data_IF_396294671401
#
_entry.id   IF_396294671401
#
_cell.length_a   1.000
_cell.length_b   1.000
_cell.length_c   1.000
_cell.angle_alpha   90.00
_cell.angle_beta   90.00
_cell.angle_gamma   90.00
#
_symmetry.space_group_name_H-M   'P 1'
#
loop_
_entity.id
_entity.type
_entity.pdbx_description
1 polymer ?
#
# COMPACT_ATOMS: atom_id res chain seq x y z
N UNK A 1 -11.76 36.63 -27.06
CA UNK A 1 -10.98 35.30 -26.31
C UNK A 1 -11.04 34.28 -26.86
N UNK A 2 -10.14 33.67 -26.41
CA UNK A 2 -10.11 32.14 -27.55
C UNK A 2 -11.03 31.39 -26.50
N UNK A 3 -11.53 30.72 -27.41
CA UNK A 3 -12.76 29.33 -27.01
C UNK A 3 -11.31 28.55 -25.84
N UNK A 4 -12.31 28.22 -24.80
CA UNK A 4 -11.42 26.90 -23.74
C UNK A 4 -11.45 25.32 -24.94
N UNK A 5 -10.65 24.77 -24.51
CA UNK A 5 -10.25 23.89 -25.31
C UNK A 5 -11.10 22.81 -24.91
N UNK A 6 -11.37 22.52 -23.76
CA UNK A 6 -12.62 21.75 -23.47
C UNK A 6 -13.66 21.99 -24.12
N UNK A 7 -14.27 23.43 -24.73
CA UNK A 7 -15.48 22.89 -25.34
C UNK A 7 -15.10 22.82 -26.48
N UNK A 8 -13.88 22.21 -27.00
CA UNK A 8 -13.97 22.31 -28.84
C UNK A 8 -13.82 20.50 -29.06
N UNK A 9 -13.35 20.54 -27.66
CA UNK A 9 -12.90 18.09 -27.97
C UNK A 9 -14.46 17.91 -27.32
N UNK A 10 -15.15 18.46 -26.79
CA UNK A 10 -16.03 17.82 -26.24
C UNK A 10 -17.52 18.37 -26.82
N UNK A 11 -17.61 19.79 -27.70
CA UNK A 11 -18.73 20.31 -28.28
C UNK A 11 -19.02 19.07 -29.81
N UNK A 12 -19.90 20.35 -30.31
CA UNK A 12 -20.62 19.82 -31.69
C UNK A 12 -19.41 19.27 -32.75
N UNK A 13 -18.39 20.31 -32.70
CA UNK A 13 -17.49 20.28 -33.86
C UNK A 13 -16.10 19.23 -33.27
N UNK A 14 -15.79 18.54 -33.08
CA UNK A 14 -15.09 17.11 -32.25
C UNK A 14 -13.51 17.51 -33.22
N UNK A 15 -12.74 18.53 -33.04
CA UNK A 15 -11.63 18.81 -33.95
C UNK A 15 -10.75 17.43 -32.98
N UNK A 16 -9.38 16.87 -33.37
CA UNK A 16 -8.77 16.16 -32.13
C UNK A 16 -8.29 16.58 -31.42
N UNK A 17 -7.94 16.90 -30.35
CA UNK A 17 -7.33 17.69 -28.86
C UNK A 17 -6.26 17.91 -29.85
N UNK A 18 -5.09 17.09 -30.34
CA UNK A 18 -3.46 17.59 -30.68
C UNK A 18 -3.97 18.94 -31.95
N UNK A 19 -4.80 18.58 -32.38
CA UNK A 19 -4.94 20.01 -33.96
C UNK A 19 -5.39 20.75 -33.26
N UNK A 20 -6.38 20.72 -31.61
CA UNK A 20 -6.52 22.56 -31.06
C UNK A 20 -5.64 22.85 -30.57
N UNK A 21 -4.75 22.14 -30.00
CA UNK A 21 -3.55 22.28 -29.12
C UNK A 21 -2.66 22.85 -30.10
N UNK A 22 -2.09 22.12 -30.92
CA UNK A 22 -1.09 22.86 -31.52
C UNK A 22 -1.45 23.83 -32.41
N UNK A 23 -2.96 24.26 -33.12
CA UNK A 23 -2.90 25.50 -33.59
C UNK A 23 -3.73 26.65 -32.57
N UNK A 24 -4.61 26.11 -31.38
CA UNK A 24 -4.37 27.03 -30.21
C UNK A 24 -3.29 28.21 -29.82
N UNK A 25 -2.29 26.78 -29.83
CA UNK A 25 -1.36 27.66 -29.15
C UNK A 25 0.25 27.35 -29.90
N UNK A 26 0.17 27.87 -31.17
CA UNK A 26 0.84 28.30 -32.17
C UNK A 26 2.03 29.04 -31.63
N UNK A 27 1.22 30.33 -31.37
CA UNK A 27 1.93 31.46 -30.82
C UNK A 27 3.08 31.46 -29.55
N UNK A 28 2.45 30.58 -28.55
CA UNK A 28 3.26 30.38 -27.59
C UNK A 28 4.19 29.37 -27.23
N UNK A 29 3.69 28.11 -28.65
CA UNK A 29 5.33 27.36 -28.95
C UNK A 29 6.16 27.97 -29.50
N UNK A 30 5.77 28.93 -30.29
CA UNK A 30 7.06 29.77 -31.39
C UNK A 30 7.90 30.44 -30.19
N UNK A 31 6.99 31.68 -29.26
CA UNK A 31 7.99 32.25 -28.15
C UNK A 31 8.31 31.33 -27.30
N UNK A 32 8.42 30.24 -26.82
CA UNK A 32 8.94 29.00 -26.59
C UNK A 32 10.45 28.58 -27.01
N UNK A 33 10.11 28.37 -28.50
CA UNK A 33 11.30 27.85 -29.47
C UNK A 33 12.26 29.06 -29.16
N UNK A 34 12.00 30.37 -29.30
CA UNK A 34 13.01 31.29 -29.18
C UNK A 34 13.47 31.66 -28.12
N UNK A 35 13.00 31.65 -27.15
CA UNK A 35 13.68 31.80 -25.89
C UNK A 35 14.34 30.60 -25.62
N UNK A 36 14.02 29.05 -26.21
CA UNK A 36 14.74 28.54 -25.88
C UNK A 36 16.45 28.34 -27.12
N UNK A 37 16.11 28.43 -28.30
CA UNK A 37 16.87 28.71 -28.92
C UNK A 37 18.36 29.96 -28.54
N UNK A 38 17.35 31.13 -27.87
CA UNK A 38 18.60 32.21 -27.44
C UNK A 38 19.00 31.82 -26.05
N UNK A 39 18.44 30.87 -25.26
CA UNK A 39 19.37 30.04 -24.11
C UNK A 39 20.56 29.18 -24.64
N UNK A 40 20.04 28.31 -25.49
CA UNK A 40 21.22 27.73 -26.03
C UNK A 40 22.51 28.27 -26.67
N UNK A 41 21.89 29.25 -27.88
CA UNK A 41 23.25 30.21 -28.28
C UNK A 41 24.40 30.91 -26.89
N UNK A 42 23.54 31.53 -25.52
CA UNK A 42 24.51 31.59 -24.72
C UNK A 42 25.76 31.07 -24.22
N UNK A 43 26.64 31.62 -24.19
CA UNK A 43 27.80 31.54 -23.48
C UNK A 43 27.63 30.49 -22.54
N UNK A 44 28.48 29.64 -21.58
CA UNK A 44 28.61 28.25 -20.93
C UNK A 44 29.19 28.90 -19.48
N UNK A 45 30.37 29.30 -20.00
CA UNK A 45 31.50 30.40 -19.31
C UNK A 45 31.46 31.25 -18.90
N UNK A 46 31.01 31.77 -17.72
CA UNK A 46 30.84 32.63 -17.36
C UNK A 46 32.26 33.29 -16.28
N UNK A 47 32.69 34.64 -17.30
CA UNK A 47 33.91 35.20 -16.67
C UNK A 47 33.67 36.55 -15.92
N UNK A 48 33.10 37.02 -15.77
CA UNK A 48 32.59 38.13 -15.07
C UNK A 48 30.92 38.53 -14.60
N UNK A 49 31.13 39.70 -13.48
CA UNK A 49 29.90 39.66 -13.10
C UNK A 49 28.59 40.24 -14.24
N UNK A 50 28.99 41.08 -15.41
CA UNK A 50 28.24 41.82 -16.53
C UNK A 50 27.68 40.64 -17.18
N UNK A 51 28.69 39.04 -17.60
CA UNK A 51 27.86 38.21 -17.72
C UNK A 51 27.12 37.21 -17.12
N UNK A 52 27.38 36.97 -15.85
CA UNK A 52 26.61 36.85 -14.66
C UNK A 52 25.00 37.61 -14.58
N UNK A 53 25.49 38.83 -14.49
CA UNK A 53 23.69 39.30 -14.54
C UNK A 53 22.79 38.77 -15.88
N UNK A 54 23.37 39.19 -17.05
CA UNK A 54 22.80 38.66 -18.47
C UNK A 54 22.46 37.18 -18.49
N UNK A 55 23.19 36.07 -18.00
CA UNK A 55 22.52 35.27 -17.44
C UNK A 55 21.18 34.46 -16.39
N UNK A 56 21.68 35.79 -15.62
CA UNK A 56 20.13 35.77 -14.76
C UNK A 56 18.90 36.30 -14.88
N UNK A 57 19.07 37.52 -16.02
CA UNK A 57 17.47 38.11 -16.55
C UNK A 57 17.41 36.93 -17.41
N UNK A 58 18.01 36.27 -18.18
CA UNK A 58 17.87 35.36 -19.10
C UNK A 58 17.55 34.36 -18.77
N UNK A 59 17.77 33.55 -17.36
CA UNK A 59 16.78 32.55 -16.79
C UNK A 59 15.57 33.21 -15.70
N UNK A 60 15.61 34.54 -15.33
CA UNK A 60 14.47 34.80 -14.99
C UNK A 60 13.16 35.19 -15.82
N UNK A 61 13.43 35.47 -17.07
CA UNK A 61 12.50 35.38 -18.45
C UNK A 61 12.15 34.08 -18.56
N UNK A 62 13.02 33.19 -18.69
CA UNK A 62 12.29 32.03 -19.26
C UNK A 62 11.61 31.23 -18.35
N UNK A 63 12.28 31.20 -16.62
CA UNK A 63 10.96 30.96 -15.80
C UNK A 63 9.78 31.63 -15.64
N UNK A 64 9.68 32.82 -16.31
CA UNK A 64 8.55 34.02 -16.39
C UNK A 64 7.40 33.04 -17.03
N UNK A 65 8.30 32.78 -18.82
CA UNK A 65 7.64 32.31 -19.88
C UNK A 65 7.18 30.84 -19.15
N UNK A 66 7.87 30.45 -18.34
CA UNK A 66 7.38 28.35 -18.02
C UNK A 66 6.14 28.77 -17.04
N UNK A 67 6.22 30.17 -16.06
CA UNK A 67 5.15 30.12 -15.41
C UNK A 67 4.10 30.10 -16.12
N UNK A 68 4.34 31.33 -17.03
CA UNK A 68 2.75 31.66 -18.21
C UNK A 68 2.26 30.41 -18.79
N UNK A 69 3.13 29.30 -18.82
CA UNK A 69 2.80 28.29 -19.71
C UNK A 69 2.09 27.41 -18.91
N UNK A 70 2.12 27.30 -17.20
CA UNK A 70 1.55 26.42 -16.41
C UNK A 70 0.67 26.87 -16.03
N UNK A 71 0.48 28.29 -16.06
CA UNK A 71 -0.76 29.10 -15.68
C UNK A 71 -2.13 28.75 -16.54
N UNK A 72 -1.22 29.00 -17.75
CA UNK A 72 -2.49 28.36 -19.14
C UNK A 72 -2.76 26.94 -19.33
N UNK A 73 -1.84 25.88 -18.68
CA UNK A 73 -2.45 24.70 -18.67
C UNK A 73 -3.27 24.36 -17.21
N UNK A 74 -2.84 24.86 -16.26
CA UNK A 74 -3.72 24.95 -15.05
C UNK A 74 -5.67 25.69 -15.50
N UNK A 75 -5.27 26.37 -16.06
CA UNK A 75 -7.01 27.20 -16.72
C UNK A 75 -7.49 26.79 -17.71
N UNK A 76 -7.02 25.69 -18.64
CA UNK A 76 -7.53 24.65 -19.32
C UNK A 76 -7.69 23.63 -18.51
N UNK A 77 -7.11 23.34 -17.80
CA UNK A 77 -7.10 21.41 -17.03
C UNK A 77 -8.16 21.60 -15.66
N UNK A 78 -7.93 22.32 -15.37
CA UNK A 78 -8.96 22.94 -13.98
C UNK A 78 -10.19 22.68 -13.90
N UNK A 79 -10.85 22.92 -14.68
CA UNK A 79 -12.39 22.78 -15.07
C UNK A 79 -12.84 21.23 -15.19
N UNK A 80 -12.04 20.33 -16.38
CA UNK A 80 -11.89 19.26 -16.61
C UNK A 80 -11.35 18.36 -15.31
N UNK A 81 -10.83 19.05 -14.21
CA UNK A 81 -10.02 17.61 -13.46
C UNK A 81 -11.34 18.24 -12.26
N UNK A 82 -11.60 19.50 -11.62
CA UNK A 82 -12.96 19.64 -10.85
C UNK A 82 -14.04 18.66 -11.37
N UNK A 83 -14.37 19.10 -12.72
CA UNK A 83 -15.63 17.73 -13.11
C UNK A 83 -15.23 16.33 -12.84
N UNK A 84 -13.84 16.02 -13.45
CA UNK A 84 -13.90 14.71 -13.19
C UNK A 84 -13.74 14.30 -11.19
N UNK A 85 -13.48 15.63 -10.56
CA UNK A 85 -13.37 14.86 -9.09
C UNK A 85 -14.53 14.56 -8.62
N UNK A 86 -16.08 15.66 -8.99
CA UNK A 86 -16.74 15.81 -8.83
C UNK A 86 -18.14 14.17 -9.38
N UNK A 87 -17.41 14.02 -10.77
CA UNK A 87 -18.18 12.90 -10.59
C UNK A 87 -17.95 11.50 -10.31
N UNK A 88 -16.74 11.40 -9.72
CA UNK A 88 -15.72 10.35 -9.15
C UNK A 88 -16.12 10.46 -8.11
N UNK A 89 -16.78 11.79 -7.05
CA UNK A 89 -17.14 11.87 -5.64
C UNK A 89 -18.48 11.00 -5.32
N UNK A 90 -19.24 11.55 -7.09
CA UNK A 90 -20.83 11.15 -6.35
C UNK A 90 -20.78 9.10 -6.86
N UNK A 91 -19.93 8.76 -7.76
CA UNK A 91 -19.88 7.11 -7.64
C UNK A 91 -19.12 6.51 -6.64
N UNK A 92 -18.14 6.98 -6.13
CA UNK A 92 -17.28 6.79 -4.87
C UNK A 92 -18.67 6.36 -3.65
N UNK A 93 -19.55 7.52 -3.71
CA UNK A 93 -20.35 7.97 -2.77
C UNK A 93 -21.63 6.71 -2.70
N UNK A 94 -21.70 6.04 -4.10
CA UNK A 94 -22.58 5.20 -4.46
C UNK A 94 -22.64 3.77 -3.92
N UNK A 95 -21.21 3.95 -4.30
CA UNK A 95 -20.28 2.44 -3.95
C UNK A 95 -20.20 2.68 -2.37
N UNK A 96 -19.57 3.20 -1.61
CA UNK A 96 -19.86 3.47 -0.66
C UNK A 96 -21.06 3.26 0.42
N UNK A 97 -22.03 3.78 -0.08
CA UNK A 97 -23.54 3.20 0.60
C UNK A 97 -23.81 1.59 0.38
N UNK A 98 -23.01 1.08 -0.53
CA UNK A 98 -23.50 -0.12 -0.69
C UNK A 98 -22.29 -1.18 0.46
N UNK A 99 -20.88 -0.41 0.21
CA UNK A 99 -19.84 -1.37 0.94
C UNK A 99 -20.68 -0.90 2.81
N UNK A 100 -20.80 0.00 3.10
CA UNK A 100 -21.59 0.28 4.36
C UNK A 100 -22.83 -0.60 4.39
N UNK A 101 -23.65 -0.76 3.85
CA UNK A 101 -24.91 -1.43 3.66
C UNK A 101 -24.18 -2.94 3.76
N UNK A 102 -23.52 -3.76 3.06
CA UNK A 102 -23.29 -4.87 3.32
C UNK A 102 -21.95 -5.33 4.28
N UNK A 103 -21.53 -4.51 4.81
CA UNK A 103 -20.44 -4.28 5.82
C UNK A 103 -21.02 -5.46 8.05
N UNK A 104 -22.20 -4.82 8.11
CA UNK A 104 -22.74 -5.97 8.90
C UNK A 104 -22.99 -7.42 8.43
N UNK A 105 -22.96 -7.70 7.42
CA UNK A 105 -23.14 -8.69 6.81
C UNK A 105 -21.62 -9.61 6.47
N UNK A 106 -20.64 -8.53 6.22
CA UNK A 106 -19.46 -9.49 6.01
C UNK A 106 -18.99 -9.64 7.70
N UNK A 107 -19.58 -8.43 8.68
CA UNK A 107 -19.26 -8.69 10.15
C UNK A 107 -19.92 -10.14 11.05
N UNK A 108 -21.20 -10.21 10.20
CA UNK A 108 -21.86 -12.11 10.65
C UNK A 108 -21.08 -12.42 10.19
N UNK A 109 -20.79 -12.66 8.60
CA UNK A 109 -19.98 -13.85 8.38
C UNK A 109 -18.41 -14.37 8.54
N UNK A 110 -18.21 -12.89 9.16
CA UNK A 110 -16.77 -13.20 9.93
C UNK A 110 -16.57 -13.51 11.25
N UNK A 111 -18.25 -13.45 11.95
CA UNK A 111 -18.39 -14.04 13.21
C UNK A 111 -18.46 -15.62 13.22
N UNK A 112 -19.60 -16.14 12.29
CA UNK A 112 -20.30 -16.82 11.57
C UNK A 112 -18.80 -18.21 11.84
N UNK A 113 -17.95 -17.60 10.62
CA UNK A 113 -16.71 -18.05 10.49
C UNK A 113 -15.75 -18.25 11.72
N UNK A 114 -15.62 -17.00 12.42
CA UNK A 114 -14.84 -17.60 13.94
C UNK A 114 -15.52 -18.32 14.84
N UNK A 115 -16.70 -18.47 15.02
CA UNK A 115 -17.82 -19.63 15.50
C UNK A 115 -17.44 -20.69 15.26
N UNK A 116 -17.97 -21.03 13.41
CA UNK A 116 -17.72 -22.26 13.08
C UNK A 116 -15.93 -22.93 13.17
N UNK A 117 -14.81 -21.89 12.79
CA UNK A 117 -13.66 -22.47 13.53
C UNK A 117 -13.26 -23.06 15.18
N UNK A 118 -13.98 -22.08 15.79
CA UNK A 118 -14.00 -22.66 17.33
C UNK A 118 -14.49 -23.81 17.67
N UNK A 119 -15.84 -23.73 17.31
CA UNK A 119 -16.94 -24.73 17.25
C UNK A 119 -16.02 -26.27 16.90
N UNK A 120 -15.33 -26.40 15.19
CA UNK A 120 -14.28 -27.62 15.05
C UNK A 120 -13.09 -27.62 15.93
N UNK A 121 -12.44 -26.39 16.38
CA UNK A 121 -11.30 -26.68 17.12
C UNK A 121 -11.90 -27.09 18.28
N UNK A 122 -12.91 -26.95 19.52
CA UNK A 122 -12.87 -27.51 20.10
C UNK A 122 -13.83 -29.17 20.65
N UNK A 123 -15.02 -29.55 19.34
CA UNK A 123 -14.80 -30.64 18.69
C UNK A 123 -13.77 -31.73 18.94
N UNK A 124 -12.49 -31.23 18.05
CA UNK A 124 -11.46 -31.86 17.94
C UNK A 124 -10.78 -32.04 19.20
N UNK A 125 -10.29 -31.15 20.21
CA UNK A 125 -9.91 -31.19 21.20
C UNK A 125 -10.76 -32.15 22.19
N UNK A 126 -11.86 -31.87 22.05
CA UNK A 126 -13.12 -33.20 22.86
C UNK A 126 -12.84 -34.53 22.50
N UNK A 127 -12.35 -34.63 20.78
CA UNK A 127 -12.36 -35.79 20.42
C UNK A 127 -11.23 -36.46 21.00
N UNK A 128 -9.95 -35.59 20.85
CA UNK A 128 -9.42 -36.46 21.46
C UNK A 128 -8.52 -36.49 22.77
N UNK A 129 -9.47 -35.73 23.45
CA UNK A 129 -9.40 -35.98 24.62
C UNK A 129 -10.05 -37.11 25.49
N UNK A 130 -11.19 -37.52 24.62
CA UNK A 130 -12.12 -38.39 24.72
C UNK A 130 -11.38 -40.13 24.49
N UNK A 131 -10.31 -39.71 23.03
CA UNK A 131 -8.95 -40.91 22.35
C UNK A 131 -8.42 -40.99 23.93
N UNK A 132 -7.62 -40.06 24.13
CA UNK A 132 -6.61 -40.37 25.43
C UNK A 132 -7.36 -41.27 26.32
N UNK A 133 -8.30 -40.46 26.70
CA UNK A 133 -9.04 -41.05 28.32
C UNK A 133 -8.94 -42.42 28.04
N UNK A 134 -9.41 -43.29 26.78
CA UNK A 134 -9.27 -44.50 26.52
C UNK A 134 -8.14 -44.87 26.34
N UNK A 135 -7.20 -44.59 25.33
CA UNK A 135 -5.98 -45.19 25.81
C UNK A 135 -5.63 -45.19 27.12
N UNK A 136 -5.76 -44.25 28.23
CA UNK A 136 -5.61 -44.44 29.85
C UNK A 136 -6.15 -45.42 30.46
N UNK A 137 -7.67 -45.64 30.03
CA UNK A 137 -8.04 -46.80 30.73
C UNK A 137 -8.16 -48.02 30.31
N UNK A 138 -7.29 -48.22 28.93
CA UNK A 138 -7.31 -49.31 28.42
C UNK A 138 -5.25 -49.91 28.77
N UNK A 139 -5.07 -48.79 29.12
CA UNK A 139 -3.16 -49.07 29.93
C UNK A 139 -3.54 -49.71 31.33
N UNK A 140 -4.74 -49.14 31.78
CA UNK A 140 -4.64 -49.61 33.34
C UNK A 140 -5.23 -50.83 33.62
N UNK A 141 -5.95 -51.41 32.54
CA UNK A 141 -6.42 -52.66 32.13
C UNK A 141 -5.33 -53.84 31.57
N UNK A 142 -4.47 -53.21 30.89
CA UNK A 142 -3.75 -54.47 30.63
C UNK A 142 -2.66 -53.91 31.75
N UNK A 143 -2.37 -53.27 32.64
CA UNK A 143 -1.70 -53.14 33.90
C UNK A 143 -1.98 -53.95 34.93
N UNK A 144 -3.63 -54.17 34.95
CA UNK A 144 -3.83 -55.39 36.27
C UNK A 144 -4.17 -56.45 35.60
N UNK A 145 -3.84 -57.10 34.55
CA UNK A 145 -4.00 -58.24 33.46
C UNK A 145 -2.65 -58.91 33.12
N UNK A 146 -2.68 -60.36 33.18
CA UNK A 146 -1.08 -61.10 32.82
C UNK A 146 -1.61 -62.00 31.88
N UNK A 147 -0.61 -62.12 30.69
CA UNK A 147 -0.49 -63.54 29.49
C UNK A 147 -1.05 -62.80 28.50
N UNK A 148 -1.52 -63.22 27.79
CA UNK A 148 -2.59 -63.31 26.41
C UNK A 148 -3.52 -62.28 26.31
N UNK A 149 -4.38 -61.92 27.44
CA UNK A 149 -4.62 -60.94 27.70
C UNK A 149 -4.24 -59.60 28.13
N UNK A 150 -3.52 -59.35 28.66
CA UNK A 150 -2.05 -58.07 28.71
C UNK A 150 -1.89 -57.85 27.14
N UNK A 151 -1.47 -58.39 26.59
CA UNK A 151 -0.67 -58.57 25.09
C UNK A 151 -1.94 -57.72 24.23
N UNK A 152 -3.44 -58.40 24.40
CA UNK A 152 -4.22 -58.02 23.53
C UNK A 152 -4.85 -56.67 24.17
N UNK A 153 -4.60 -56.05 25.51
CA UNK A 153 -4.87 -54.73 25.94
C UNK A 153 -3.75 -53.96 25.53
N UNK A 154 -2.62 -54.19 25.63
CA UNK A 154 -1.33 -53.24 25.20
C UNK A 154 -1.59 -53.02 23.43
N UNK A 155 -1.70 -54.30 22.95
CA UNK A 155 -1.83 -53.65 21.32
C UNK A 155 -3.21 -52.83 20.90
N UNK A 156 -4.39 -52.93 22.15
CA UNK A 156 -5.78 -51.99 21.97
C UNK A 156 -5.20 -50.54 22.15
N UNK A 157 -4.45 -50.41 23.15
CA UNK A 157 -3.81 -49.36 23.84
C UNK A 157 -2.80 -48.31 22.57
N UNK A 158 -2.01 -49.29 21.84
CA UNK A 158 -1.40 -48.53 20.97
C UNK A 158 -1.99 -48.58 19.86
N UNK A 159 -3.53 -48.69 19.37
CA UNK A 159 -4.24 -48.63 18.26
C UNK A 159 -4.81 -47.60 18.39
N UNK A 160 -5.02 -47.10 19.50
CA UNK A 160 -5.80 -45.86 20.17
C UNK A 160 -4.72 -44.74 19.96
N UNK A 161 -3.84 -44.86 20.33
CA UNK A 161 -2.85 -43.50 20.61
C UNK A 161 -2.28 -43.30 19.35
N UNK A 162 -2.37 -44.15 18.38
CA UNK A 162 -2.00 -44.07 16.62
C UNK A 162 -3.55 -43.58 16.19
N UNK A 163 -4.21 -43.53 16.77
CA UNK A 163 -5.25 -43.02 16.22
C UNK A 163 -5.15 -41.46 16.78
N UNK A 164 -5.08 -41.48 17.95
CA UNK A 164 -4.76 -40.11 18.85
C UNK A 164 -4.00 -39.08 18.07
N UNK A 165 -3.04 -39.34 17.77
CA UNK A 165 -1.49 -38.57 16.72
C UNK A 165 -2.23 -38.59 15.45
N UNK A 166 -2.99 -39.23 15.31
CA UNK A 166 -3.68 -38.92 13.52
C UNK A 166 -4.47 -38.13 13.52
N UNK A 167 -5.78 -37.81 14.83
CA UNK A 167 -6.56 -37.17 15.13
C UNK A 167 -5.93 -35.62 15.22
N UNK A 168 -5.08 -35.34 15.97
CA UNK A 168 -3.99 -34.15 16.36
C UNK A 168 -3.70 -33.92 15.18
N UNK A 169 -2.78 -34.49 14.05
CA UNK A 169 -1.88 -33.60 13.19
C UNK A 169 -2.87 -33.73 11.85
N UNK A 170 -4.44 -34.48 11.79
CA UNK A 170 -5.71 -33.51 11.26
C UNK A 170 -5.80 -32.35 11.74
N UNK A 171 -5.59 -32.26 13.15
CA UNK A 171 -6.13 -31.26 13.45
C UNK A 171 -5.55 -29.95 13.01
N UNK A 172 -4.05 -29.81 12.71
CA UNK A 172 -3.56 -28.76 12.12
C UNK A 172 -3.68 -28.39 10.86
N UNK A 173 -5.00 -28.98 9.81
CA UNK A 173 -5.15 -28.47 9.14
C UNK A 173 -5.88 -26.74 8.76
N UNK A 174 -5.63 -26.37 7.85
CA UNK A 174 -5.68 -24.84 7.31
C UNK A 174 -7.37 -24.71 8.13
N UNK A 175 -7.63 -23.10 8.47
CA UNK A 175 -8.94 -23.03 8.91
C UNK A 175 -9.59 -22.75 7.44
N UNK A 176 -8.67 -22.54 6.63
CA UNK A 176 -9.73 -21.95 4.90
C UNK A 176 -10.00 -23.13 4.59
N UNK A 177 -9.61 -24.12 4.51
CA UNK A 177 -9.89 -25.51 4.09
C UNK A 177 -11.33 -26.44 5.43
N UNK A 178 -10.94 -25.57 6.25
CA UNK A 178 -12.42 -25.98 7.10
C UNK A 178 -13.78 -25.44 6.58
N UNK A 179 -13.45 -23.67 6.37
CA UNK A 179 -14.59 -22.82 6.78
C UNK A 179 -15.02 -22.64 5.27
N UNK A 180 -14.63 -23.75 3.97
CA UNK A 180 -14.32 -23.18 2.79
C UNK A 180 -16.50 -23.66 2.29
N UNK A 181 -17.29 -22.44 1.90
CA UNK A 181 -18.48 -22.84 1.59
C UNK A 181 -18.81 -22.58 0.06
N UNK A 182 -19.26 -23.22 -0.51
CA UNK A 182 -19.83 -22.87 -1.88
C UNK A 182 -21.41 -21.90 -1.67
N UNK A 183 -21.29 -20.47 -2.47
CA UNK A 183 -22.59 -19.67 -2.38
C UNK A 183 -22.71 -20.45 -3.50
N UNK A 184 -24.88 -20.12 -3.95
CA UNK A 184 -25.53 -20.51 -4.65
C UNK A 184 -25.26 -19.10 -5.61
N UNK A 185 -24.96 -19.68 -6.88
CA UNK A 185 -24.09 -18.05 -7.69
C UNK A 185 -23.09 -18.70 -8.05
N UNK A 186 -22.06 -19.24 -7.87
CA UNK A 186 -20.75 -19.45 -8.55
C UNK A 186 -19.43 -18.85 -7.43
N UNK A 187 -19.79 -18.07 -6.53
CA UNK A 187 -18.96 -17.80 -5.32
C UNK A 187 -18.25 -18.58 -4.39
N UNK A 188 -17.37 -18.28 -4.12
CA UNK A 188 -16.82 -19.57 -2.71
C UNK A 188 -16.30 -18.16 -1.71
N UNK A 189 -16.91 -18.81 -0.68
CA UNK A 189 -16.63 -17.99 1.00
C UNK A 189 -15.35 -18.58 1.49
N UNK A 190 -14.46 -18.13 2.02
CA UNK A 190 -12.84 -18.66 2.48
C UNK A 190 -12.70 -17.72 3.64
N UNK A 191 -12.57 -18.29 4.81
CA UNK A 191 -11.32 -17.98 5.69
C UNK A 191 -9.81 -17.38 5.64
N UNK A 192 -9.32 -16.09 5.95
CA UNK A 192 -8.06 -16.19 5.46
C UNK A 192 -7.95 -16.17 7.66
N UNK A 193 -6.03 -16.02 7.73
CA UNK A 193 -5.98 -15.97 8.97
C UNK A 193 -4.68 -14.86 8.94
N UNK A 194 -4.98 -13.56 8.69
CA UNK A 194 -4.07 -11.98 9.01
C UNK A 194 -3.14 -11.95 10.06
N UNK A 195 -2.07 -11.88 10.53
CA UNK A 195 -1.43 -11.57 11.92
C UNK A 195 -1.42 -9.72 11.63
N UNK A 196 -2.00 -9.27 12.66
CA UNK A 196 -2.23 -7.89 12.77
C UNK A 196 -1.31 -7.34 14.06
N UNK A 197 -1.18 -6.49 14.23
CA UNK A 197 -0.36 -5.40 15.53
C UNK A 197 -1.28 -4.40 15.96
N UNK A 198 -1.19 -4.18 17.23
CA UNK A 198 -1.85 -2.43 18.38
C UNK A 198 -0.10 -1.70 18.64
N UNK A 199 -0.32 -0.96 18.80
CA UNK A 199 1.03 -0.47 19.49
C UNK A 199 0.57 0.31 20.59
N UNK A 200 1.20 0.17 21.97
CA UNK A 200 0.80 0.28 23.07
C UNK A 200 1.44 1.14 23.81
N UNK A 201 2.99 1.23 23.39
CA UNK A 201 3.82 2.62 23.55
C UNK A 201 4.88 2.93 22.39
N UNK A 202 4.70 3.96 21.74
CA UNK A 202 5.79 4.32 20.40
C UNK A 202 7.15 4.47 20.78
N UNK A 203 7.31 5.24 22.21
CA UNK A 203 8.61 5.27 22.65
C UNK A 203 9.46 3.98 23.18
N UNK A 204 8.64 3.15 23.38
CA UNK A 204 9.77 2.14 23.57
C UNK A 204 10.12 0.83 22.34
N UNK A 205 9.26 1.49 21.06
CA UNK A 205 9.98 0.61 20.34
C UNK A 205 11.17 0.66 19.98
N UNK A 206 11.93 -0.04 20.00
CA UNK A 206 13.65 -0.63 19.56
C UNK A 206 13.79 -0.32 17.78
N UNK A 207 13.86 0.93 17.61
CA UNK A 207 14.04 1.28 16.17
C UNK A 207 15.03 0.53 15.60
N UNK A 208 16.07 0.05 15.73
CA UNK A 208 17.28 -0.76 15.48
C UNK A 208 16.78 -2.10 15.23
N UNK A 209 16.14 -2.98 15.66
CA UNK A 209 15.25 -3.76 15.18
C UNK A 209 14.74 -3.89 14.19
N UNK A 210 14.11 -2.82 13.57
CA UNK A 210 13.20 -2.70 12.17
C UNK A 210 14.09 -1.66 10.96
N UNK A 211 15.57 -2.10 11.21
CA UNK A 211 16.39 -1.33 10.76
C UNK A 211 16.69 -1.44 9.59
N UNK A 212 16.29 -3.02 9.18
CA UNK A 212 16.29 -3.74 8.13
C UNK A 212 14.74 -3.78 7.51
N UNK A 213 13.86 -3.10 7.64
CA UNK A 213 12.73 -3.03 6.97
C UNK A 213 12.37 -1.68 7.01
N UNK A 214 13.40 -0.17 7.37
CA UNK A 214 13.33 0.77 6.58
C UNK A 214 14.09 0.81 5.50
N UNK A 215 13.37 1.65 4.55
CA UNK A 215 13.86 1.64 3.10
C UNK A 215 15.28 2.83 3.64
N UNK A 216 16.17 2.54 2.36
CA UNK A 216 17.04 3.60 2.69
C UNK A 216 16.68 5.13 2.22
N UNK A 217 14.88 5.17 1.33
CA UNK A 217 14.98 6.56 1.15
C UNK A 217 14.34 7.26 2.13
N UNK A 218 13.50 6.86 3.16
CA UNK A 218 13.29 7.12 4.50
C UNK A 218 14.25 7.03 5.24
N UNK A 219 15.27 6.88 5.39
CA UNK A 219 16.48 7.38 6.02
C UNK A 219 16.96 8.64 5.52
N UNK A 220 17.08 8.96 4.19
CA UNK A 220 17.46 9.86 3.93
C UNK A 220 17.02 10.97 3.96
N UNK A 221 15.31 10.91 3.45
CA UNK A 221 14.23 11.84 4.21
C UNK A 221 14.29 12.63 5.39
N UNK A 222 14.93 11.30 6.38
CA UNK A 222 15.10 11.73 7.86
C UNK A 222 16.57 12.58 7.78
N UNK A 223 17.55 12.25 7.34
CA UNK A 223 18.60 13.37 7.14
C UNK A 223 18.69 14.37 6.11
N UNK A 224 17.43 14.55 5.30
CA UNK A 224 17.66 15.84 4.93
C UNK A 224 16.98 16.46 5.84
N UNK A 225 15.82 16.63 6.68
CA UNK A 225 14.78 16.90 7.67
C UNK A 225 15.92 17.58 8.64
N UNK A 226 17.31 16.59 8.87
CA UNK A 226 17.77 16.80 10.11
C UNK A 226 19.06 18.35 9.63
N UNK A 227 19.30 18.34 8.15
CA UNK A 227 20.14 18.96 7.74
C UNK A 227 19.37 20.57 7.98
N UNK A 228 18.19 20.53 7.37
CA UNK A 228 16.78 21.45 6.95
C UNK A 228 16.94 21.97 8.79
N UNK A 229 16.94 21.37 9.50
CA UNK A 229 16.59 21.88 11.35
C UNK A 229 17.55 22.48 11.71
N UNK A 230 18.56 21.74 11.93
CA UNK A 230 20.12 22.11 12.51
C UNK A 230 21.08 22.33 11.91
N UNK A 231 21.03 22.75 10.31
CA UNK A 231 21.67 23.72 9.31
C UNK A 231 23.30 23.33 9.71
N UNK A 232 24.23 24.37 10.07
CA UNK A 232 25.93 24.18 10.50
C UNK A 232 25.91 22.94 12.06
N UNK A 233 25.03 23.00 12.52
CA UNK A 233 25.13 22.26 13.84
C UNK A 233 24.73 21.00 13.85
N UNK A 234 24.03 20.51 13.02
CA UNK A 234 24.13 18.39 11.90
C UNK A 234 25.12 18.55 11.90
N UNK A 235 25.21 16.95 12.66
CA UNK A 235 26.08 15.98 13.32
C UNK A 235 25.21 15.06 13.33
N UNK A 236 25.78 13.54 12.20
CA UNK A 236 25.38 12.10 12.35
C UNK A 236 26.64 11.25 12.02
N UNK A 237 27.25 10.62 12.95
CA UNK A 237 28.55 9.77 11.99
C UNK A 237 27.77 8.77 11.40
N UNK A 238 29.00 9.56 9.97
CA UNK A 238 28.72 8.70 8.48
C UNK A 238 27.73 9.15 7.79
N UNK A 239 27.78 10.23 8.10
CA UNK A 239 27.35 11.60 6.92
C UNK A 239 28.25 13.14 7.32
N UNK A 240 28.76 13.33 5.87
CA UNK A 240 29.37 14.43 5.74
C UNK A 240 28.57 15.71 5.28
N UNK A 241 28.30 16.67 6.38
CA UNK A 241 27.14 17.94 5.61
C UNK A 241 28.22 18.95 5.63
N UNK A 242 27.57 19.21 4.31
CA UNK A 242 28.49 20.67 4.02
C UNK A 242 27.60 21.74 3.26
N UNK A 243 27.97 23.05 3.14
CA UNK A 243 27.63 24.02 2.53
C UNK A 243 27.81 23.87 1.25
N UNK A 244 26.97 24.27 -0.03
CA UNK A 244 26.72 24.71 -1.14
C UNK A 244 26.23 25.83 -1.40
N UNK A 245 27.28 26.59 -1.85
CA UNK A 245 26.79 28.26 -2.41
C UNK A 245 26.11 28.47 -3.75
N UNK A 246 25.21 28.45 -4.47
CA UNK A 246 24.52 28.35 -5.45
C UNK A 246 23.85 29.62 -6.31
N UNK A 247 24.35 30.07 -7.17
CA UNK A 247 23.04 31.10 -8.29
C UNK A 247 21.86 31.02 -7.99
N UNK A 248 21.43 31.66 -7.32
CA UNK A 248 19.71 31.60 -7.56
C UNK A 248 18.95 32.79 -8.23
N UNK A 249 18.58 32.74 -9.30
CA UNK A 249 17.89 33.84 -10.19
C UNK A 249 16.54 33.29 -9.33
N UNK A 250 15.38 34.91 -9.25
CA UNK A 250 14.17 35.08 -8.84
C UNK A 250 13.48 36.14 -9.61
#
# INVERSE_FOLDING_TARGET
MRTPVAEQIFGHNKAPVEQVLTTDFADLAKEVAEAAAKIRKHPTKIKNDTSFAAVGQIAIDARKLAQRVEDIRKGETSPLLEAQRSIKAHFDALAATLDDAVKPLKEAADNYTREKAAAERRRREEEAKALREKEESERDKAASLSGAAAAKAEGRAEALAAQAEQAEAAGHRSVSDTVRTKVAGGGVATASTKWDFSIEDYDAIDLNKLRHLISREAVETAIRSLVRTQKQHASLPGVKFFQDTRASFR
#
